data_IF_790220800271
#
_entry.id   IF_790220800271
#
_cell.length_a   1.000
_cell.length_b   1.000
_cell.length_c   1.000
_cell.angle_alpha   90.00
_cell.angle_beta   90.00
_cell.angle_gamma   90.00
#
_symmetry.space_group_name_H-M   'P 1'
#
loop_
_entity.id
_entity.type
_entity.pdbx_description
1 polymer ?
#
# COMPACT_ATOMS: atom_id res chain seq x y z
N UNK A 1 9.96 2.55 -15.13
CA UNK A 1 11.05 2.99 -14.74
C UNK A 1 12.30 2.43 -14.10
N UNK A 2 12.70 1.33 -15.03
CA UNK A 2 13.93 0.31 -14.00
C UNK A 2 15.49 1.43 -13.97
N UNK A 3 15.50 2.14 -12.73
CA UNK A 3 16.99 2.15 -12.02
C UNK A 3 17.91 1.01 -12.31
N UNK A 4 18.58 1.49 -13.67
CA UNK A 4 20.03 0.79 -13.79
C UNK A 4 20.77 0.93 -12.63
N UNK A 5 21.54 0.00 -12.08
CA UNK A 5 22.48 0.51 -11.33
C UNK A 5 23.63 1.25 -11.94
N UNK A 6 23.90 1.20 -13.32
CA UNK A 6 24.98 1.71 -13.75
C UNK A 6 24.42 2.12 -15.24
N UNK A 7 23.81 3.70 -15.34
CA UNK A 7 23.35 3.95 -16.70
C UNK A 7 24.21 3.53 -17.61
N UNK A 8 24.79 3.58 -18.23
CA UNK A 8 26.08 2.93 -19.18
C UNK A 8 26.97 1.54 -19.07
N UNK A 9 26.48 0.33 -18.95
CA UNK A 9 27.36 -0.71 -18.56
C UNK A 9 28.37 -0.94 -20.15
N UNK A 10 29.30 -0.84 -19.89
CA UNK A 10 30.30 -0.65 -21.05
C UNK A 10 31.14 -2.60 -20.73
N UNK A 11 31.41 -3.06 -19.51
CA UNK A 11 32.28 -3.85 -19.94
C UNK A 11 31.17 -5.23 -19.57
N UNK A 12 30.95 -6.51 -20.05
CA UNK A 12 30.66 -7.70 -19.94
C UNK A 12 30.03 -7.53 -17.93
N UNK A 13 30.77 -7.92 -17.61
CA UNK A 13 30.52 -8.11 -15.81
C UNK A 13 29.10 -7.26 -15.72
N UNK A 14 29.79 -5.32 -15.84
CA UNK A 14 28.26 -4.89 -15.51
C UNK A 14 26.77 -5.46 -16.29
N UNK A 15 26.87 -5.52 -17.54
CA UNK A 15 26.46 -6.35 -18.14
C UNK A 15 25.27 -7.35 -17.33
N UNK A 16 25.80 -7.99 -17.03
CA UNK A 16 25.92 -9.52 -16.48
C UNK A 16 25.03 -8.86 -15.02
N UNK A 17 25.63 -7.84 -14.27
CA UNK A 17 25.47 -7.51 -13.16
C UNK A 17 23.86 -6.82 -12.77
N UNK A 18 23.65 -5.45 -14.10
CA UNK A 18 22.07 -4.99 -14.34
C UNK A 18 21.18 -6.12 -14.87
N UNK A 19 21.74 -6.77 -16.06
CA UNK A 19 20.38 -8.10 -16.29
C UNK A 19 20.15 -8.90 -14.88
N UNK A 20 21.20 -9.42 -14.28
CA UNK A 20 20.75 -10.18 -13.14
C UNK A 20 19.99 -9.56 -11.58
N UNK A 21 20.20 -7.99 -11.37
CA UNK A 21 18.98 -6.94 -11.27
C UNK A 21 17.54 -7.09 -11.79
N UNK A 22 17.82 -6.41 -12.75
CA UNK A 22 16.58 -6.21 -13.56
C UNK A 22 15.73 -7.36 -13.40
N UNK A 23 15.78 -8.80 -13.88
CA UNK A 23 15.36 -9.91 -13.29
C UNK A 23 15.20 -10.61 -12.32
N UNK A 24 15.93 -10.03 -11.28
CA UNK A 24 15.52 -10.39 -9.72
C UNK A 24 13.98 -9.18 -9.46
N UNK A 25 14.46 -7.68 -9.77
CA UNK A 25 13.45 -6.71 -9.83
C UNK A 25 12.06 -6.84 -10.21
N UNK A 26 12.13 -7.53 -11.36
CA UNK A 26 11.06 -8.05 -12.29
C UNK A 26 9.96 -9.05 -11.76
N UNK A 27 10.75 -10.03 -11.10
CA UNK A 27 10.24 -11.48 -10.18
C UNK A 27 9.11 -10.71 -8.85
N UNK A 28 10.12 -9.89 -8.72
CA UNK A 28 9.75 -9.05 -6.89
C UNK A 28 8.38 -8.25 -7.10
N UNK A 29 8.35 -7.45 -8.27
CA UNK A 29 7.33 -6.46 -8.37
C UNK A 29 6.01 -6.99 -9.05
N UNK A 30 6.80 -8.19 -9.85
CA UNK A 30 5.43 -9.36 -10.28
C UNK A 30 4.40 -9.64 -8.63
N UNK A 31 5.38 -10.34 -8.32
CA UNK A 31 5.01 -11.05 -6.76
C UNK A 31 3.96 -9.87 -6.63
N UNK A 32 4.85 -8.83 -5.66
CA UNK A 32 4.19 -7.61 -5.23
C UNK A 32 2.70 -7.27 -5.80
N UNK A 33 2.94 -7.37 -7.08
CA UNK A 33 1.53 -7.47 -7.86
C UNK A 33 0.23 -8.00 -7.77
N UNK A 34 0.85 -9.40 -7.98
CA UNK A 34 -0.41 -10.27 -7.24
C UNK A 34 -0.87 -10.54 -6.05
N UNK A 35 -0.37 -9.91 -5.05
CA UNK A 35 -0.80 -9.63 -3.92
C UNK A 35 -1.29 -8.81 -3.43
N UNK A 36 -1.14 -7.43 -3.86
CA UNK A 36 -1.98 -6.21 -3.65
C UNK A 36 -3.42 -6.44 -4.29
N UNK A 37 -3.56 -7.42 -5.13
CA UNK A 37 -4.74 -8.22 -5.60
C UNK A 37 -5.24 -8.93 -5.06
N UNK A 38 -4.73 -9.72 -4.42
CA UNK A 38 -5.37 -10.96 -3.35
C UNK A 38 -5.69 -10.35 -2.13
N UNK A 39 -4.66 -9.54 -2.01
CA UNK A 39 -4.79 -9.08 -0.51
C UNK A 39 -4.81 -7.65 -0.22
N UNK A 40 -6.01 -7.01 -0.44
CA UNK A 40 -5.97 -5.38 -0.54
C UNK A 40 -5.56 -4.45 0.53
N UNK A 41 -5.02 -5.55 1.81
CA UNK A 41 -4.48 -5.00 3.05
C UNK A 41 -3.54 -4.43 2.75
N UNK A 42 -2.36 -4.51 1.29
CA UNK A 42 -1.35 -4.19 0.73
C UNK A 42 -1.92 -2.67 0.15
N UNK A 43 -2.89 -2.84 -0.03
CA UNK A 43 -3.25 -1.58 -0.54
C UNK A 43 -3.85 -0.41 0.08
N UNK A 44 -4.85 -0.90 0.89
CA UNK A 44 -5.19 0.13 1.98
C UNK A 44 -4.17 0.24 3.23
N UNK A 45 -3.57 -0.21 3.40
CA UNK A 45 -2.32 -0.13 4.42
C UNK A 45 -3.09 -0.92 5.54
N UNK A 46 -1.63 -1.27 6.60
CA UNK A 46 -2.22 -1.27 7.73
C UNK A 46 -2.50 -1.30 9.04
N UNK A 47 -3.45 -0.87 9.56
CA UNK A 47 -3.74 0.18 10.75
C UNK A 47 -3.80 -0.56 11.95
N UNK A 48 -2.82 -1.31 12.39
CA UNK A 48 -2.72 -2.54 13.24
C UNK A 48 -1.29 -1.88 13.55
N UNK A 49 -1.07 -2.58 15.35
CA UNK A 49 0.19 -2.52 15.58
C UNK A 49 1.07 -3.42 14.93
N UNK A 50 2.14 -2.58 15.33
CA UNK A 50 3.69 -3.03 13.82
C UNK A 50 3.99 -4.76 13.91
N UNK A 51 3.36 -5.20 15.20
CA UNK A 51 3.57 -7.01 15.97
C UNK A 51 2.99 -7.76 14.70
N UNK A 52 1.46 -7.08 14.90
CA UNK A 52 0.31 -7.68 14.40
C UNK A 52 0.41 -7.37 12.99
N UNK A 53 0.70 -6.30 12.23
CA UNK A 53 0.89 -6.41 11.17
C UNK A 53 2.28 -6.99 10.67
N UNK A 54 3.35 -7.35 11.04
CA UNK A 54 4.35 -8.27 10.84
C UNK A 54 3.66 -9.92 10.35
N UNK A 55 2.36 -10.10 11.52
CA UNK A 55 2.04 -11.27 11.31
C UNK A 55 0.76 -11.21 10.59
N UNK A 56 0.46 -10.55 10.08
CA UNK A 56 -1.04 -10.66 8.93
C UNK A 56 0.49 -10.43 7.69
N UNK A 57 1.24 -9.66 7.52
CA UNK A 57 1.97 -9.97 6.26
C UNK A 57 2.52 -11.79 6.19
N UNK A 58 2.85 -12.40 7.52
CA UNK A 58 3.16 -13.58 7.46
C UNK A 58 1.97 -14.71 6.46
N UNK A 59 0.92 -14.28 7.41
CA UNK A 59 0.02 -14.89 6.66
C UNK A 59 -0.73 -14.85 5.66
N UNK A 60 -0.69 -13.51 5.25
CA UNK A 60 -0.55 -13.48 3.69
C UNK A 60 0.47 -14.71 2.40
N UNK A 61 1.60 -14.56 3.11
CA UNK A 61 2.70 -15.48 2.38
C UNK A 61 2.24 -16.53 2.60
N UNK A 62 2.03 -17.72 3.65
CA UNK A 62 1.59 -18.55 3.71
C UNK A 62 0.68 -19.20 2.92
N UNK A 63 -1.01 -17.92 3.22
CA UNK A 63 -2.32 -18.64 2.46
C UNK A 63 -1.97 -18.08 0.79
N UNK A 64 -0.85 -17.19 0.19
CA UNK A 64 -0.42 -17.30 -1.07
C UNK A 64 0.08 -18.85 -1.49
N UNK A 65 1.36 -19.36 -0.46
CA UNK A 65 1.38 -20.33 -0.88
C UNK A 65 0.72 -21.36 -1.19
N UNK A 66 -0.07 -21.80 -0.07
CA UNK A 66 -1.38 -22.41 -0.11
C UNK A 66 -1.73 -22.33 -1.13
N UNK A 67 -2.65 -21.15 -1.85
CA UNK A 67 -3.21 -20.65 -3.01
C UNK A 67 -2.38 -21.39 -4.09
N UNK A 68 -1.53 -21.19 -4.53
CA UNK A 68 -0.18 -21.42 -5.51
C UNK A 68 -0.13 -22.57 -5.34
N UNK A 69 -0.25 -24.04 -4.38
CA UNK A 69 -0.01 -25.37 -4.38
C UNK A 69 -1.53 -26.23 -4.76
N UNK A 70 -2.50 -25.28 -4.26
CA UNK A 70 -3.93 -25.63 -5.03
C UNK A 70 -3.95 -25.74 -6.30
N UNK A 71 -3.47 -24.64 -7.08
CA UNK A 71 -3.93 -24.15 -8.48
C UNK A 71 -4.82 -23.46 -8.46
N UNK A 72 -5.07 -22.36 -7.43
CA UNK A 72 -5.82 -21.38 -7.22
C UNK A 72 -5.60 -20.38 -8.24
N UNK A 73 -6.82 -20.07 -9.04
CA UNK A 73 -6.29 -19.26 -10.65
C UNK A 73 -6.54 -17.30 -9.21
N UNK A 74 -5.08 -16.98 -10.31
CA UNK A 74 -4.73 -15.96 -9.77
C UNK A 74 -6.22 -14.66 -10.00
N UNK A 75 -5.80 -13.69 -9.56
CA UNK A 75 -6.57 -12.54 -9.62
C UNK A 75 -6.57 -11.66 -11.29
N UNK A 76 -7.59 -11.14 -11.47
CA UNK A 76 -7.15 -10.53 -12.92
C UNK A 76 -6.01 -9.32 -12.87
N UNK A 77 -5.57 -9.31 -13.51
CA UNK A 77 -4.52 -7.77 -13.95
C UNK A 77 -5.24 -6.78 -13.88
N UNK A 78 -6.53 -6.23 -14.08
CA UNK A 78 -7.19 -5.53 -14.09
C UNK A 78 -7.13 -4.39 -13.36
N UNK A 79 -6.49 -3.77 -13.33
CA UNK A 79 -5.68 -2.66 -12.35
C UNK A 79 -7.33 -1.30 -12.35
N UNK A 80 -7.89 -1.46 -12.53
CA UNK A 80 -9.19 -0.34 -12.78
C UNK A 80 -9.88 -0.58 -11.43
N UNK A 81 -10.05 -1.84 -11.04
CA UNK A 81 -10.77 -1.25 -9.77
C UNK A 81 -10.36 -1.05 -8.41
N UNK A 82 -8.87 -1.03 -8.63
CA UNK A 82 -8.46 -0.29 -7.00
C UNK A 82 -8.39 1.06 -6.94
N UNK A 83 -8.27 2.20 -7.95
CA UNK A 83 -8.42 2.88 -7.51
C UNK A 83 -10.22 3.47 -7.15
N UNK A 84 -11.21 2.70 -7.61
CA UNK A 84 -12.30 3.37 -7.25
C UNK A 84 -12.41 3.04 -5.82
N UNK A 85 -12.06 1.18 -5.24
CA UNK A 85 -12.68 0.57 -4.18
C UNK A 85 -11.59 1.75 -3.15
N UNK A 86 -10.33 2.13 -3.86
CA UNK A 86 -9.77 3.37 -2.74
C UNK A 86 -10.48 5.07 -2.46
N UNK A 87 -11.29 5.34 -3.49
CA UNK A 87 -12.12 6.72 -3.82
C UNK A 87 -13.16 5.79 -2.87
N UNK A 88 -14.10 4.47 -2.52
CA UNK A 88 -14.86 4.50 -1.84
C UNK A 88 -14.66 4.36 -0.23
N UNK A 89 -13.66 3.65 -0.28
CA UNK A 89 -13.02 4.06 1.19
C UNK A 89 -13.23 4.59 1.88
N UNK A 90 -12.44 6.14 1.14
CA UNK A 90 -12.22 7.88 1.31
C UNK A 90 -13.43 7.88 2.06
N UNK A 91 -14.50 8.13 0.80
CA UNK A 91 -15.80 8.78 1.18
C UNK A 91 -16.60 8.15 2.33
N UNK A 92 -16.61 6.75 2.29
CA UNK A 92 -16.73 6.32 3.80
C UNK A 92 -16.61 6.54 5.39
N UNK A 93 -14.86 7.19 5.18
CA UNK A 93 -14.89 8.05 6.37
C UNK A 93 -15.05 9.67 6.30
N UNK A 94 -15.65 10.16 5.38
CA UNK A 94 -16.38 11.20 4.99
C UNK A 94 -17.20 11.32 5.71
N UNK A 95 -18.33 10.59 4.93
CA UNK A 95 -19.56 10.11 5.70
C UNK A 95 -19.64 10.27 7.08
N UNK A 96 -18.67 9.22 7.88
CA UNK A 96 -18.81 8.89 9.22
C UNK A 96 -18.39 10.01 9.95
N UNK A 97 -18.20 11.13 9.63
CA UNK A 97 -17.76 12.48 10.47
C UNK A 97 -18.91 12.94 9.82
N UNK A 98 -20.40 13.00 10.84
CA UNK A 98 -21.16 13.29 10.43
C UNK A 98 -21.05 14.81 11.17
N UNK A 99 -21.56 16.21 10.75
CA UNK A 99 -20.92 17.14 11.29
C UNK A 99 -21.57 17.88 12.42
N UNK A 100 -21.94 17.33 13.13
CA UNK A 100 -23.42 16.91 14.30
C UNK A 100 -23.00 17.62 15.84
N UNK A 101 -21.43 17.46 16.01
CA UNK A 101 -21.32 18.35 17.09
C UNK A 101 -20.17 19.15 16.74
N UNK A 102 -20.26 20.16 16.63
CA UNK A 102 -19.33 21.91 16.35
C UNK A 102 -18.43 21.91 17.78
N UNK A 103 -17.27 20.97 17.29
CA UNK A 103 -16.31 21.26 18.18
C UNK A 103 -15.49 22.40 17.77
N UNK A 104 -15.76 23.18 16.61
CA UNK A 104 -15.07 24.59 16.42
C UNK A 104 -15.43 25.68 17.11
N UNK A 105 -16.45 25.39 17.32
CA UNK A 105 -16.98 26.65 18.45
C UNK A 105 -16.29 26.95 20.11
N UNK A 106 -16.20 25.36 20.59
CA UNK A 106 -15.40 25.32 21.82
C UNK A 106 -14.31 25.59 21.16
N UNK A 107 -13.13 24.32 20.20
CA UNK A 107 -11.95 24.91 19.85
C UNK A 107 -12.06 26.50 20.00
N UNK A 108 -12.51 27.15 18.96
CA UNK A 108 -12.58 28.72 18.93
C UNK A 108 -12.64 29.89 20.20
N UNK A 109 -13.40 28.99 20.88
CA UNK A 109 -13.72 30.01 22.57
C UNK A 109 -12.61 29.55 23.09
N UNK A 110 -12.07 28.51 23.43
CA UNK A 110 -10.40 28.30 24.38
C UNK A 110 -9.46 29.25 23.67
N UNK A 111 -9.16 29.38 22.46
CA UNK A 111 -8.40 30.01 21.82
C UNK A 111 -8.63 31.51 22.08
N UNK A 112 -10.20 31.99 21.85
CA UNK A 112 -9.88 33.57 22.49
C UNK A 112 -9.99 33.80 23.87
N UNK A 113 -10.15 32.70 24.81
CA UNK A 113 -9.59 32.91 26.35
C UNK A 113 -8.43 32.74 26.39
N UNK A 114 -7.96 32.19 25.70
CA UNK A 114 -5.86 31.96 26.16
C UNK A 114 -5.31 32.93 24.77
N UNK A 115 -5.97 33.35 23.73
CA UNK A 115 -4.88 34.52 23.06
C UNK A 115 -5.60 35.46 22.87
N UNK A 116 -6.76 35.78 23.49
CA UNK A 116 -7.19 37.16 23.27
C UNK A 116 -6.80 38.54 24.17
N UNK A 117 -6.65 39.42 23.43
CA UNK A 117 -5.80 40.54 24.16
C UNK A 117 -6.45 41.24 25.25
N UNK A 118 -6.05 41.53 26.38
CA UNK A 118 -6.20 41.70 27.51
C UNK A 118 -7.15 43.20 27.27
#
# INVERSE_FOLDING_TARGET
MTDLPTANPTTKAERLYCESRIRTRNMVERTFGVWKRRFHVFIFGLRLKMETSMAVIQSCAILHNNARLANDPQPPDEVENITQLLTNELVDIEDAIQPEHNNYGLRNALLAEHFGPM
#
